data_IF_241512536938
#
_entry.id   IF_241512536938
#
_cell.length_a   1.000
_cell.length_b   1.000
_cell.length_c   1.000
_cell.angle_alpha   90.00
_cell.angle_beta   90.00
_cell.angle_gamma   90.00
#
_symmetry.space_group_name_H-M   'P 1'
#
loop_
_entity.id
_entity.type
_entity.pdbx_description
1 polymer ?
#
# COMPACT_ATOMS: atom_id res chain seq x y z
N UNK A 1 -28.65 25.26 -0.96
CA UNK A 1 -27.21 24.08 -1.46
C UNK A 1 -26.37 24.84 -0.05
N UNK A 2 -26.53 24.39 0.75
CA UNK A 2 -25.93 25.48 1.70
C UNK A 2 -25.98 25.10 3.47
N UNK A 3 -26.14 24.04 3.47
CA UNK A 3 -26.17 23.64 4.92
C UNK A 3 -25.39 22.59 5.66
N UNK A 4 -24.31 22.11 5.12
CA UNK A 4 -23.59 21.11 5.79
C UNK A 4 -22.06 21.42 6.32
N UNK A 5 -22.23 22.16 7.24
CA UNK A 5 -20.53 22.50 7.35
C UNK A 5 -20.76 24.01 8.63
N UNK A 6 -21.91 23.27 10.17
CA UNK A 6 -21.56 23.45 11.37
C UNK A 6 -21.22 22.15 12.13
N UNK A 7 -19.83 21.91 11.43
CA UNK A 7 -18.90 21.14 12.68
C UNK A 7 -18.65 21.96 14.07
N UNK A 8 -19.32 21.85 14.72
CA UNK A 8 -19.33 21.93 16.37
C UNK A 8 -17.99 22.23 16.87
N UNK A 9 -16.76 23.29 16.45
CA UNK A 9 -15.55 23.28 16.72
C UNK A 9 -15.34 23.47 17.91
N UNK A 10 -16.25 23.26 18.81
CA UNK A 10 -16.15 23.42 20.33
C UNK A 10 -15.67 22.15 21.68
N UNK A 11 -15.66 21.15 20.43
CA UNK A 11 -15.46 19.78 21.36
C UNK A 11 -14.02 19.09 20.93
N UNK A 12 -13.41 19.87 20.11
CA UNK A 12 -11.93 19.36 19.74
C UNK A 12 -10.75 19.25 20.72
N UNK A 13 -11.34 20.17 21.74
CA UNK A 13 -9.91 20.56 22.68
C UNK A 13 -9.57 19.98 23.58
N UNK A 14 -10.17 18.78 24.64
CA UNK A 14 -9.58 18.06 25.19
C UNK A 14 -9.88 16.37 25.04
N UNK A 15 -8.10 16.18 24.16
CA UNK A 15 -8.06 15.34 23.77
C UNK A 15 -6.92 14.71 24.88
N UNK A 16 -7.19 14.47 25.94
CA UNK A 16 -5.88 13.93 27.20
C UNK A 16 -5.46 12.44 27.06
N UNK A 17 -5.93 12.06 25.59
CA UNK A 17 -5.31 10.87 24.90
C UNK A 17 -3.97 11.01 23.49
N UNK A 18 -3.50 12.32 23.97
CA UNK A 18 -2.79 12.82 22.95
C UNK A 18 -1.23 12.17 23.22
N UNK A 19 -0.67 12.09 24.86
CA UNK A 19 0.48 11.56 25.36
C UNK A 19 0.86 10.33 24.73
N UNK A 20 -0.47 9.17 25.14
CA UNK A 20 -0.70 7.95 24.84
C UNK A 20 -0.20 8.12 23.54
N UNK A 21 -1.08 8.35 22.37
CA UNK A 21 -0.42 8.22 21.25
C UNK A 21 1.08 8.52 21.09
N UNK A 22 2.05 9.62 21.54
CA UNK A 22 2.76 9.67 21.26
C UNK A 22 3.69 9.39 21.73
N UNK A 23 3.57 8.45 23.09
CA UNK A 23 4.23 7.97 24.00
C UNK A 23 4.50 6.12 23.08
N UNK A 24 3.43 5.55 22.46
CA UNK A 24 2.71 4.81 21.89
C UNK A 24 4.05 4.38 20.86
N UNK A 25 3.56 6.08 19.63
CA UNK A 25 4.40 5.86 18.70
C UNK A 25 5.95 6.15 18.56
N UNK A 26 6.18 6.92 19.89
CA UNK A 26 7.78 6.63 20.06
C UNK A 26 8.61 5.60 20.40
N UNK A 27 7.76 4.76 21.65
CA UNK A 27 8.18 3.57 22.05
C UNK A 27 7.99 2.04 20.40
N UNK A 28 6.89 2.49 19.57
CA UNK A 28 7.29 1.20 18.72
C UNK A 28 8.41 1.98 17.52
N UNK A 29 8.48 3.22 17.51
CA UNK A 29 9.98 3.63 16.62
C UNK A 29 11.23 2.93 17.06
N UNK A 30 11.29 3.46 18.49
CA UNK A 30 12.61 3.04 19.66
C UNK A 30 12.40 1.09 19.48
N UNK A 31 12.00 0.52 19.51
CA UNK A 31 11.82 -0.97 19.67
C UNK A 31 11.71 -1.54 17.93
N UNK A 32 11.25 -1.23 16.92
CA UNK A 32 11.24 -1.31 15.63
C UNK A 32 12.93 -0.44 15.66
N UNK A 33 13.51 -0.14 15.27
CA UNK A 33 15.20 0.38 15.25
C UNK A 33 15.95 -0.33 16.03
N UNK A 34 15.55 -0.55 17.26
CA UNK A 34 16.78 -1.11 18.16
C UNK A 34 16.63 -2.71 17.24
N UNK A 35 15.47 -3.37 17.36
CA UNK A 35 15.45 -4.65 16.78
C UNK A 35 15.47 -5.28 15.21
N UNK A 36 15.37 -4.32 14.32
CA UNK A 36 15.54 -4.34 13.21
C UNK A 36 17.06 -4.18 12.28
N UNK A 37 17.38 -5.73 13.14
CA UNK A 37 19.28 -5.73 12.50
C UNK A 37 19.44 -4.84 10.95
N UNK A 38 20.73 -4.08 11.15
CA UNK A 38 20.99 -3.47 10.41
C UNK A 38 22.13 -4.75 9.10
N UNK A 39 21.59 -5.75 9.71
CA UNK A 39 22.69 -6.60 8.44
C UNK A 39 22.37 -6.58 7.11
N UNK A 40 21.89 -5.87 6.11
CA UNK A 40 22.13 -5.59 4.59
C UNK A 40 22.50 -4.45 4.56
N UNK A 41 23.05 -4.37 3.36
CA UNK A 41 23.60 -3.00 2.36
C UNK A 41 22.17 -2.34 2.93
N UNK A 42 22.49 -0.72 3.18
CA UNK A 42 21.03 0.06 3.19
C UNK A 42 20.57 0.06 1.41
N UNK A 43 19.37 0.45 1.01
CA UNK A 43 19.35 0.49 -0.08
C UNK A 43 19.65 -0.73 -1.31
N UNK A 44 19.55 -1.70 -0.71
CA UNK A 44 19.36 -3.14 -1.30
C UNK A 44 19.16 -3.23 -2.76
N UNK A 45 17.75 -2.69 -3.18
CA UNK A 45 16.83 -2.82 -4.12
C UNK A 45 17.17 -2.03 -5.02
N UNK A 46 17.49 -0.82 -4.76
CA UNK A 46 18.19 0.28 -5.52
C UNK A 46 19.87 0.32 -6.47
N UNK A 47 20.20 -0.70 -5.59
CA UNK A 47 21.48 -1.46 -6.25
C UNK A 47 21.08 -2.66 -6.70
N UNK A 48 20.13 -3.68 -6.76
CA UNK A 48 19.55 -4.38 -7.68
C UNK A 48 19.33 -3.67 -9.39
N UNK A 49 19.04 -2.54 -9.35
CA UNK A 49 18.32 -1.68 -10.27
C UNK A 49 19.25 -1.41 -10.66
N UNK A 50 20.23 -0.62 -10.18
CA UNK A 50 21.62 0.41 -11.00
C UNK A 50 22.53 -1.26 -11.50
N UNK A 51 22.44 -2.85 -10.70
CA UNK A 51 22.97 -3.79 -11.29
C UNK A 51 22.54 -4.14 -12.86
N UNK A 52 21.40 -3.88 -12.88
CA UNK A 52 20.68 -4.41 -13.94
C UNK A 52 20.80 -3.81 -15.05
N UNK A 53 20.70 -2.12 -14.74
CA UNK A 53 20.67 -1.20 -16.02
C UNK A 53 22.30 -1.39 -16.49
N UNK A 54 22.73 -1.24 -15.66
CA UNK A 54 24.55 -1.44 -15.56
C UNK A 54 24.74 -2.58 -16.57
N UNK A 55 24.65 -4.30 -16.41
CA UNK A 55 24.78 -5.49 -17.28
C UNK A 55 23.81 -4.73 -18.84
N UNK A 56 22.57 -4.22 -19.09
CA UNK A 56 22.00 -4.22 -19.91
C UNK A 56 22.55 -3.24 -20.83
N UNK A 57 23.45 -2.00 -19.88
CA UNK A 57 24.29 -0.88 -20.83
C UNK A 57 25.19 -1.71 -21.41
N UNK A 58 25.95 -2.42 -20.87
CA UNK A 58 27.31 -3.41 -21.37
C UNK A 58 26.19 -4.32 -22.31
N UNK A 59 25.78 -4.36 -23.27
CA UNK A 59 24.88 -5.93 -23.82
C UNK A 59 25.03 -7.36 -23.44
N UNK A 60 24.81 -7.00 -21.57
CA UNK A 60 25.08 -8.71 -20.92
C UNK A 60 23.34 -8.81 -20.81
N UNK A 61 22.92 -9.73 -20.93
CA UNK A 61 22.31 -9.80 -20.04
C UNK A 61 21.26 -9.71 -18.72
N UNK A 62 20.38 -8.89 -18.17
CA UNK A 62 20.35 -8.65 -17.26
C UNK A 62 20.05 -9.44 -16.07
N UNK A 63 19.19 -10.03 -16.45
CA UNK A 63 18.84 -11.37 -15.78
C UNK A 63 19.33 -12.42 -15.27
N UNK A 64 20.56 -12.27 -16.05
CA UNK A 64 21.89 -13.48 -15.61
C UNK A 64 22.87 -13.08 -14.60
N UNK A 65 22.89 -11.54 -15.25
CA UNK A 65 24.02 -10.91 -14.75
C UNK A 65 23.78 -10.38 -13.47
N UNK A 66 22.79 -10.09 -13.24
CA UNK A 66 22.08 -9.89 -11.92
C UNK A 66 21.73 -11.20 -11.01
N UNK A 67 22.11 -12.02 -11.17
CA UNK A 67 21.73 -13.03 -10.20
C UNK A 67 22.32 -13.34 -9.15
N UNK A 68 21.66 -13.94 -8.66
CA UNK A 68 22.51 -13.48 -6.66
C UNK A 68 21.15 -13.84 -5.81
N UNK A 69 21.51 -13.49 -4.75
CA UNK A 69 20.61 -13.15 -3.60
C UNK A 69 18.99 -12.36 -4.26
N UNK A 70 19.23 -11.28 -4.71
CA UNK A 70 18.47 -10.41 -5.28
C UNK A 70 18.43 -10.21 -6.40
N UNK A 71 17.56 -11.05 -7.40
CA UNK A 71 17.77 -10.93 -8.84
C UNK A 71 16.54 -9.95 -9.38
N UNK A 72 17.61 -9.24 -10.47
CA UNK A 72 16.91 -8.54 -11.75
C UNK A 72 15.47 -9.07 -11.94
N UNK A 73 14.15 -8.59 -11.51
CA UNK A 73 12.81 -9.29 -12.46
C UNK A 73 12.05 -8.01 -12.62
N UNK A 74 12.84 -6.84 -13.33
CA UNK A 74 11.76 -5.97 -13.73
C UNK A 74 11.65 -6.60 -15.40
N UNK A 75 10.69 -5.88 -15.69
CA UNK A 75 10.04 -6.15 -17.58
C UNK A 75 11.30 -5.04 -18.30
N UNK A 76 11.29 -5.38 -19.51
CA UNK A 76 12.04 -4.92 -20.82
C UNK A 76 11.57 -3.16 -20.60
N UNK A 77 10.58 -3.25 -20.56
CA UNK A 77 9.90 -1.51 -20.58
C UNK A 77 10.79 -0.86 -19.32
N UNK A 78 11.37 -1.53 -18.30
CA UNK A 78 12.06 -0.72 -17.11
C UNK A 78 13.48 -0.47 -17.43
N UNK A 79 14.12 -1.70 -18.11
CA UNK A 79 15.52 -0.98 -18.71
C UNK A 79 15.69 -0.29 -20.07
N UNK A 80 14.01 0.44 -20.94
CA UNK A 80 14.29 0.95 -22.16
C UNK A 80 13.77 2.38 -21.31
N UNK A 81 13.19 2.46 -20.36
CA UNK A 81 13.09 3.90 -19.55
C UNK A 81 14.18 4.05 -19.34
N UNK A 82 14.93 3.22 -18.67
CA UNK A 82 16.02 3.88 -17.79
C UNK A 82 17.42 3.82 -18.60
N UNK A 83 17.53 3.21 -19.72
CA UNK A 83 18.24 3.78 -20.76
C UNK A 83 18.49 4.85 -21.33
N UNK A 84 17.48 5.72 -21.43
CA UNK A 84 17.10 7.05 -22.01
C UNK A 84 17.06 8.25 -20.70
N UNK A 85 16.49 7.74 -19.71
CA UNK A 85 16.05 8.44 -18.37
C UNK A 85 17.30 8.45 -17.09
N UNK A 86 17.96 9.22 -16.80
CA UNK A 86 18.97 9.12 -15.36
C UNK A 86 18.55 8.07 -14.51
N UNK A 87 18.68 6.75 -13.80
CA UNK A 87 17.94 6.38 -13.13
C UNK A 87 18.42 7.26 -11.79
N UNK A 88 19.02 7.24 -11.33
CA UNK A 88 19.60 7.75 -10.00
C UNK A 88 18.75 9.37 -9.84
N UNK A 89 18.74 10.07 -10.95
CA UNK A 89 17.83 11.58 -10.84
C UNK A 89 16.48 11.08 -10.90
N UNK A 90 16.13 10.01 -11.92
CA UNK A 90 14.70 9.81 -11.75
C UNK A 90 13.78 9.49 -10.31
N UNK A 91 14.89 8.16 -9.57
CA UNK A 91 14.62 7.77 -8.34
C UNK A 91 14.95 8.89 -7.35
N UNK A 92 15.30 9.85 -7.05
CA UNK A 92 15.86 10.92 -6.53
C UNK A 92 14.46 12.18 -6.30
N UNK A 93 13.79 12.25 -7.85
CA UNK A 93 12.61 12.89 -8.14
C UNK A 93 11.58 11.94 -7.52
N UNK A 94 11.35 10.68 -7.64
CA UNK A 94 9.96 10.48 -6.99
C UNK A 94 10.36 9.81 -5.83
N UNK A 95 11.07 9.88 -4.84
CA UNK A 95 11.65 10.10 -3.56
C UNK A 95 10.91 11.42 -3.39
N UNK A 96 11.23 12.25 -3.54
CA UNK A 96 10.52 13.95 -3.32
C UNK A 96 9.53 14.25 -3.37
N UNK A 97 8.81 13.42 -4.99
CA UNK A 97 7.79 13.83 -5.17
C UNK A 97 6.76 13.13 -4.08
N UNK A 98 7.14 11.96 -4.25
CA UNK A 98 6.18 11.20 -2.81
C UNK A 98 6.70 12.18 -1.30
N UNK A 99 7.60 12.37 -0.74
CA UNK A 99 7.57 13.37 0.31
C UNK A 99 6.94 14.06 0.28
N UNK A 100 6.94 15.21 -1.03
CA UNK A 100 6.22 16.28 -0.76
C UNK A 100 4.79 16.06 -0.90
N UNK A 101 4.28 15.07 -1.97
CA UNK A 101 3.07 14.37 -1.73
C UNK A 101 2.27 13.71 -0.60
N UNK A 102 3.00 13.17 0.28
CA UNK A 102 2.43 12.28 1.81
C UNK A 102 2.51 14.06 2.96
N UNK A 103 3.45 14.99 3.15
CA UNK A 103 3.39 16.02 2.86
C UNK A 103 2.18 16.78 3.01
N UNK A 104 1.47 17.39 1.60
CA UNK A 104 0.29 18.02 1.16
C UNK A 104 -0.65 17.36 1.63
N UNK A 105 -1.08 16.23 1.61
CA UNK A 105 -1.87 15.64 2.39
C UNK A 105 -2.31 15.39 3.91
N UNK A 106 -0.94 15.24 4.58
CA UNK A 106 -1.06 15.26 5.79
C UNK A 106 -1.31 17.14 6.60
N UNK A 107 -1.31 17.70 5.47
CA UNK A 107 -1.34 19.00 5.92
C UNK A 107 -2.98 19.47 5.15
N UNK A 108 -3.61 18.73 4.28
CA UNK A 108 -4.53 18.56 4.36
C UNK A 108 -5.32 17.95 5.12
N UNK A 109 -5.20 16.67 5.64
CA UNK A 109 -5.56 15.94 6.87
C UNK A 109 -6.06 16.77 7.91
N UNK A 110 -5.40 17.91 8.30
CA UNK A 110 -5.15 18.34 9.74
C UNK A 110 -6.62 19.26 9.97
N UNK A 111 -6.75 19.74 8.93
CA UNK A 111 -8.62 20.18 8.82
C UNK A 111 -9.51 19.13 9.39
N UNK A 112 -9.55 17.96 9.58
CA UNK A 112 -10.06 16.55 9.80
C UNK A 112 -9.68 16.25 10.91
N UNK A 113 -8.26 15.65 11.19
CA UNK A 113 -7.87 14.70 12.36
C UNK A 113 -6.59 16.22 13.00
N UNK A 114 -6.86 16.40 13.94
CA UNK A 114 -5.70 17.37 15.05
C UNK A 114 -4.61 16.18 14.73
N UNK A 115 -3.78 17.66 14.34
CA UNK A 115 -2.32 17.31 14.68
C UNK A 115 -1.60 16.16 15.11
N UNK A 116 -1.46 16.41 16.45
CA UNK A 116 -0.91 15.54 17.84
C UNK A 116 -2.00 13.73 18.02
N UNK A 117 -2.77 14.06 16.93
CA UNK A 117 -3.45 12.53 16.49
C UNK A 117 -2.90 11.90 15.31
N UNK A 118 -2.83 12.88 14.38
CA UNK A 118 -2.57 12.56 12.71
C UNK A 118 -0.47 12.09 12.72
N UNK A 119 -0.21 12.90 13.47
CA UNK A 119 1.40 12.55 13.53
C UNK A 119 1.71 10.95 13.75
N UNK A 120 0.92 11.26 15.36
CA UNK A 120 1.24 9.41 15.99
C UNK A 120 0.73 8.30 14.90
N UNK A 121 -0.47 8.66 14.91
CA UNK A 121 -1.15 7.33 14.01
C UNK A 121 -0.71 7.05 11.92
N UNK A 122 0.03 8.03 12.06
CA UNK A 122 0.86 8.26 10.69
C UNK A 122 2.45 7.09 10.89
N UNK A 123 2.73 7.25 12.12
CA UNK A 123 4.08 7.06 12.65
C UNK A 123 3.35 5.16 12.53
N UNK A 124 2.51 4.98 13.49
CA UNK A 124 1.91 3.75 14.08
C UNK A 124 1.65 3.12 13.05
N UNK A 125 0.88 3.50 11.84
CA UNK A 125 0.23 2.83 11.07
C UNK A 125 1.78 2.28 10.12
N UNK A 126 2.87 3.05 9.67
CA UNK A 126 3.82 2.82 9.21
C UNK A 126 4.93 1.85 9.79
N UNK A 127 5.12 1.55 11.27
CA UNK A 127 5.90 1.01 11.68
C UNK A 127 5.25 -0.34 12.13
N UNK A 128 4.12 -0.73 11.66
CA UNK A 128 3.23 -2.15 12.43
C UNK A 128 4.60 -3.30 11.34
N UNK A 129 4.63 -3.93 12.41
CA UNK A 129 5.53 -4.91 11.96
C UNK A 129 7.20 -4.84 11.60
N UNK A 130 7.05 -3.88 11.93
CA UNK A 130 8.34 -3.47 11.27
C UNK A 130 8.83 -2.66 10.13
N UNK A 131 7.52 -3.21 8.76
CA UNK A 131 7.65 -3.04 7.77
C UNK A 131 8.04 -1.58 7.50
N UNK A 132 7.77 -0.87 7.75
CA UNK A 132 8.48 0.81 7.51
C UNK A 132 9.71 0.96 7.43
N UNK A 133 10.21 0.44 8.35
CA UNK A 133 11.86 0.51 8.76
C UNK A 133 12.36 -0.96 7.33
N UNK A 134 12.02 -1.79 7.16
CA UNK A 134 12.30 -2.42 6.18
C UNK A 134 11.83 -1.21 4.84
N UNK A 135 10.32 -1.02 4.42
CA UNK A 135 10.51 -0.29 3.43
C UNK A 135 11.26 0.69 3.31
N UNK A 136 12.10 1.66 4.17
CA UNK A 136 13.10 2.65 4.25
C UNK A 136 14.37 1.90 3.67
N UNK A 137 14.88 0.81 4.42
CA UNK A 137 15.92 -0.06 4.32
C UNK A 137 16.27 -0.81 2.73
N UNK A 138 15.09 -1.18 2.44
CA UNK A 138 15.16 -1.79 1.09
C UNK A 138 15.56 -0.54 0.23
N UNK A 139 14.85 0.47 0.01
CA UNK A 139 15.06 1.45 -1.02
C UNK A 139 13.79 1.10 -2.53
N UNK A 140 12.97 0.33 -2.28
CA UNK A 140 12.26 -0.79 -3.24
C UNK A 140 11.15 0.60 -3.91
N UNK A 141 11.77 0.72 -5.00
CA UNK A 141 10.68 1.68 -5.84
C UNK A 141 9.12 1.80 -5.35
N UNK A 142 8.95 0.82 -4.95
CA UNK A 142 6.91 0.30 -4.91
C UNK A 142 6.50 1.37 -4.00
N UNK A 143 7.29 1.76 -2.87
CA UNK A 143 6.95 2.76 -1.47
C UNK A 143 6.69 3.62 -2.15
N UNK A 144 7.55 4.40 -2.58
CA UNK A 144 7.60 5.56 -3.21
C UNK A 144 6.53 5.71 -4.05
N UNK A 145 6.18 4.82 -5.19
CA UNK A 145 5.18 4.84 -6.01
C UNK A 145 3.68 4.60 -5.61
N UNK A 146 3.50 3.69 -4.57
CA UNK A 146 2.73 3.74 -3.45
C UNK A 146 2.24 5.10 -3.05
N UNK A 147 2.94 6.05 -2.19
CA UNK A 147 3.43 7.15 -1.49
C UNK A 147 2.81 8.39 -2.28
N UNK A 148 3.28 8.01 -3.82
CA UNK A 148 2.79 8.93 -4.92
C UNK A 148 1.22 9.01 -5.19
N UNK A 149 1.10 7.76 -5.80
CA UNK A 149 -0.02 7.48 -5.97
C UNK A 149 -1.60 8.03 -5.04
N UNK A 150 -1.01 7.22 -3.90
CA UNK A 150 -2.15 7.56 -2.84
C UNK A 150 -2.32 9.11 -2.57
N UNK A 151 -1.28 9.95 -2.68
CA UNK A 151 -1.15 11.65 -2.61
C UNK A 151 -2.09 11.81 -3.77
N UNK A 152 -1.56 11.20 -4.75
CA UNK A 152 -2.30 11.95 -6.30
C UNK A 152 -4.09 11.42 -6.36
N UNK A 153 -4.35 10.32 -5.79
CA UNK A 153 -5.58 9.38 -4.97
C UNK A 153 -6.52 10.57 -4.58
N UNK A 154 -5.72 10.75 -3.92
CA UNK A 154 -6.14 11.93 -2.40
C UNK A 154 -6.76 13.59 -3.14
N UNK A 155 -5.52 13.78 -3.89
CA UNK A 155 -6.10 15.12 -4.83
C UNK A 155 -6.81 14.86 -6.06
N UNK A 156 -7.16 13.94 -6.40
CA UNK A 156 -7.89 13.67 -7.51
C UNK A 156 -9.80 13.23 -7.34
N UNK A 157 -9.56 12.76 -5.87
CA UNK A 157 -10.80 12.90 -4.87
C UNK A 157 -11.17 14.36 -4.50
N UNK A 158 -10.29 15.04 -4.19
CA UNK A 158 -10.78 16.56 -3.02
C UNK A 158 -11.01 17.66 -4.56
N UNK A 159 -9.95 17.44 -5.35
CA UNK A 159 -10.39 18.64 -6.00
C UNK A 159 -11.17 18.03 -7.40
N UNK A 160 -11.29 16.77 -7.80
CA UNK A 160 -12.19 16.32 -8.76
C UNK A 160 -11.88 17.07 -10.30
N UNK A 161 -10.47 17.46 -10.71
CA UNK A 161 -10.13 18.40 -11.60
C UNK A 161 -9.50 17.40 -12.91
N UNK A 162 -9.41 17.55 -14.08
CA UNK A 162 -8.30 17.07 -14.83
C UNK A 162 -6.98 17.38 -15.06
N UNK A 163 -6.97 18.53 -13.93
CA UNK A 163 -5.37 18.95 -13.59
C UNK A 163 -4.96 17.50 -12.90
N UNK A 164 -6.03 17.53 -11.95
CA UNK A 164 -5.19 15.89 -11.26
C UNK A 164 -5.49 14.64 -11.66
N UNK A 165 -6.67 14.25 -12.62
CA UNK A 165 -6.68 13.52 -13.30
C UNK A 165 -5.65 12.64 -14.07
N UNK A 166 -5.17 13.54 -14.98
CA UNK A 166 -4.12 13.43 -15.76
C UNK A 166 -2.98 13.02 -15.12
N UNK A 167 -2.00 13.98 -14.31
CA UNK A 167 -0.98 13.29 -13.36
C UNK A 167 -1.33 11.96 -13.04
N UNK A 168 -2.33 11.37 -12.40
CA UNK A 168 -2.83 10.58 -11.62
C UNK A 168 -2.84 9.15 -12.46
N UNK A 169 -3.60 9.48 -14.14
CA UNK A 169 -3.70 8.46 -15.13
C UNK A 169 -2.05 8.10 -15.53
N UNK A 170 -1.42 9.34 -15.69
CA UNK A 170 0.21 8.69 -16.48
C UNK A 170 1.15 7.88 -15.00
N UNK A 171 1.01 8.36 -13.67
CA UNK A 171 2.01 7.75 -12.86
C UNK A 171 1.16 5.82 -12.60
N UNK A 172 -0.04 6.07 -12.94
CA UNK A 172 -0.41 4.29 -13.00
C UNK A 172 0.15 3.86 -14.13
N UNK A 173 -0.20 4.52 -15.33
CA UNK A 173 0.41 4.02 -16.92
C UNK A 173 1.78 3.87 -16.57
N UNK A 174 3.11 4.60 -15.99
CA UNK A 174 4.35 4.21 -15.54
C UNK A 174 4.97 3.30 -14.73
N UNK A 175 3.61 3.68 -13.60
CA UNK A 175 4.75 2.62 -12.43
C UNK A 175 3.75 1.15 -12.75
N UNK A 176 2.82 1.18 -13.33
CA UNK A 176 2.38 -0.33 -14.09
C UNK A 176 3.19 -0.50 -15.32
N UNK A 177 4.14 -0.18 -15.81
CA UNK A 177 4.89 -0.50 -16.99
C UNK A 177 6.04 -1.10 -16.35
N UNK A 178 6.38 -0.55 -14.91
CA UNK A 178 8.11 -1.66 -14.14
C UNK A 178 6.84 -2.40 -13.39
N UNK A 179 5.69 -2.29 -12.86
CA UNK A 179 4.78 -3.39 -12.21
C UNK A 179 3.36 -3.48 -11.78
N UNK A 180 2.92 -4.60 -12.95
CA UNK A 180 1.96 -4.21 -13.31
C UNK A 180 0.48 -4.48 -11.90
N UNK A 181 0.75 -4.37 -11.04
CA UNK A 181 0.07 -4.42 -10.01
C UNK A 181 -0.77 -2.89 -9.64
N UNK A 182 0.69 -1.92 -9.77
CA UNK A 182 0.04 -0.84 -9.80
C UNK A 182 -1.31 -0.29 -10.84
N UNK A 183 -1.88 -1.03 -11.54
CA UNK A 183 -2.99 -0.95 -12.56
C UNK A 183 -3.92 -1.21 -11.30
N UNK A 184 -3.92 -1.79 -10.46
CA UNK A 184 -5.06 -1.47 -9.27
C UNK A 184 -5.38 -0.15 -9.00
N UNK A 185 -4.82 0.66 -8.83
CA UNK A 185 -5.30 1.89 -8.66
C UNK A 185 -6.13 2.82 -9.70
N UNK A 186 -6.35 1.93 -10.90
CA UNK A 186 -7.09 2.23 -12.07
C UNK A 186 -9.02 1.98 -11.52
N UNK A 187 -8.90 1.19 -11.04
CA UNK A 187 -10.19 0.86 -10.12
C UNK A 187 -11.08 2.16 -9.20
N UNK A 188 -9.79 3.02 -9.09
CA UNK A 188 -10.42 4.16 -8.06
C UNK A 188 -11.63 4.69 -9.01
N UNK A 189 -11.24 4.66 -10.35
CA UNK A 189 -11.97 5.75 -11.47
C UNK A 189 -13.38 5.07 -11.35
N UNK A 190 -13.60 3.68 -11.62
CA UNK A 190 -15.08 3.47 -11.35
C UNK A 190 -15.72 4.33 -10.10
N UNK A 191 -15.23 4.13 -9.36
CA UNK A 191 -16.46 5.15 -7.45
C UNK A 191 -16.20 6.43 -7.78
N UNK A 192 -15.63 7.35 -8.74
CA UNK A 192 -15.70 8.63 -9.12
C UNK A 192 -16.09 9.46 -9.85
N UNK A 193 -16.60 10.49 -10.20
CA UNK A 193 -17.63 10.58 -11.07
C UNK A 193 -17.44 10.19 -12.84
N UNK A 194 -18.61 10.31 -13.32
CA UNK A 194 -18.54 9.46 -14.91
C UNK A 194 -17.18 9.84 -15.75
N UNK A 195 -16.60 11.19 -15.52
CA UNK A 195 -15.94 11.71 -16.34
C UNK A 195 -14.38 10.96 -16.34
N UNK A 196 -14.38 10.00 -15.41
CA UNK A 196 -12.49 9.04 -15.18
C UNK A 196 -13.31 8.41 -15.59
N UNK A 197 -14.40 7.33 -15.99
CA UNK A 197 -14.40 6.35 -17.03
C UNK A 197 -13.65 6.48 -18.49
N UNK A 198 -13.68 7.66 -18.97
CA UNK A 198 -12.66 7.56 -20.31
C UNK A 198 -11.49 7.26 -19.73
N UNK A 199 -11.01 8.03 -18.83
CA UNK A 199 -9.32 7.90 -18.16
C UNK A 199 -9.39 6.10 -18.00
N UNK A 200 -10.28 5.68 -17.18
CA UNK A 200 -10.63 4.28 -17.06
C UNK A 200 -9.85 3.22 -18.58
N UNK A 201 -10.56 4.03 -18.49
CA UNK A 201 -10.34 2.36 -20.95
C UNK A 201 -9.30 2.77 -21.10
N UNK A 202 -9.26 4.38 -20.96
CA UNK A 202 -6.88 5.12 -21.62
C UNK A 202 -6.41 4.34 -20.79
N UNK A 203 -6.45 4.36 -19.57
CA UNK A 203 -4.90 3.80 -18.61
C UNK A 203 -4.97 2.03 -19.15
N UNK A 204 -6.45 1.11 -19.17
CA UNK A 204 -6.34 -0.08 -19.00
C UNK A 204 -5.57 -0.58 -20.24
N UNK A 205 -5.88 0.25 -21.41
CA UNK A 205 -5.41 -0.05 -22.98
C UNK A 205 -3.93 0.46 -23.20
N UNK A 206 -3.71 1.46 -22.58
CA UNK A 206 -2.14 2.09 -22.72
C UNK A 206 -1.43 0.94 -21.88
N UNK A 207 -1.69 0.18 -20.88
CA UNK A 207 -0.58 -0.79 -19.94
C UNK A 207 -1.11 -2.23 -20.88
N UNK A 208 -2.26 -2.74 -21.19
CA UNK A 208 -2.43 -3.40 -21.67
C UNK A 208 -1.63 -3.59 -23.18
N UNK A 209 -1.44 -2.41 -24.03
CA UNK A 209 -0.68 -2.58 -25.17
C UNK A 209 0.71 -2.15 -24.63
N UNK A 210 1.26 -1.87 -23.76
CA UNK A 210 2.92 -1.66 -22.68
C UNK A 210 3.37 -3.42 -22.70
N UNK A 211 2.34 -4.02 -22.00
CA UNK A 211 1.96 -5.74 -22.13
C UNK A 211 2.22 -6.31 -23.44
N UNK A 212 1.24 -6.09 -24.24
CA UNK A 212 1.40 -6.83 -25.83
C UNK A 212 2.67 -6.62 -26.03
N UNK A 213 2.96 -5.17 -26.35
CA UNK A 213 3.72 -4.74 -27.33
C UNK A 213 5.56 -5.30 -26.53
N UNK A 214 5.53 -5.73 -25.12
CA UNK A 214 7.03 -6.08 -25.11
C UNK A 214 7.29 -7.54 -25.33
N UNK A 215 6.97 -8.46 -25.94
CA UNK A 215 7.02 -9.64 -26.11
C UNK A 215 7.68 -9.94 -28.05
N UNK A 216 6.67 -8.76 -28.56
CA UNK A 216 7.27 -8.65 -30.06
C UNK A 216 8.21 -8.08 -30.02
N UNK A 217 8.19 -6.80 -29.57
CA UNK A 217 9.71 -5.80 -29.20
C UNK A 217 10.75 -6.12 -28.95
N UNK A 218 10.84 -7.36 -27.72
CA UNK A 218 11.78 -7.20 -26.68
C UNK A 218 12.05 -9.00 -26.45
N UNK A 219 11.91 -9.74 -27.56
CA UNK A 219 11.77 -11.42 -27.08
C UNK A 219 12.69 -12.05 -26.48
N UNK A 220 13.84 -11.66 -26.42
CA UNK A 220 14.76 -12.07 -25.73
C UNK A 220 14.90 -11.54 -24.20
N UNK A 221 14.37 -10.23 -24.11
CA UNK A 221 14.66 -9.93 -22.90
C UNK A 221 13.40 -10.16 -22.23
N UNK A 222 12.32 -10.44 -22.94
CA UNK A 222 10.68 -10.91 -22.20
C UNK A 222 11.12 -12.32 -21.88
N UNK A 223 11.66 -13.22 -22.55
CA UNK A 223 11.92 -14.49 -21.97
C UNK A 223 13.21 -14.60 -21.05
N UNK A 224 14.04 -13.91 -20.79
CA UNK A 224 14.51 -13.60 -19.70
C UNK A 224 14.32 -12.85 -18.25
N UNK A 225 12.65 -12.05 -18.14
CA UNK A 225 12.16 -11.44 -17.41
C UNK A 225 11.17 -12.53 -17.30
N UNK A 226 10.70 -13.37 -17.76
CA UNK A 226 9.25 -14.55 -17.44
C UNK A 226 10.56 -15.70 -16.50
N UNK A 227 11.26 -16.21 -17.17
CA UNK A 227 12.20 -17.22 -16.15
C UNK A 227 12.59 -16.00 -14.90
N UNK A 228 13.49 -15.13 -14.91
CA UNK A 228 13.55 -14.28 -13.83
C UNK A 228 12.36 -14.50 -12.90
N UNK A 229 10.89 -13.92 -12.70
CA UNK A 229 10.14 -14.21 -11.93
C UNK A 229 9.61 -15.43 -11.85
N UNK A 230 9.65 -16.59 -13.02
CA UNK A 230 8.95 -17.79 -12.28
C UNK A 230 10.34 -18.35 -11.10
N UNK A 231 11.64 -18.13 -11.60
CA UNK A 231 12.82 -18.61 -10.70
C UNK A 231 12.29 -18.30 -9.07
N UNK A 232 12.16 -16.93 -9.03
CA UNK A 232 11.91 -16.19 -7.59
C UNK A 232 11.02 -16.60 -6.92
N UNK A 233 9.65 -16.75 -7.98
CA UNK A 233 8.31 -16.67 -7.42
C UNK A 233 7.77 -18.06 -6.77
N UNK A 234 8.17 -19.06 -7.75
CA UNK A 234 8.10 -20.49 -7.84
C UNK A 234 9.16 -21.00 -7.53
N UNK A 235 10.10 -21.13 -7.90
CA UNK A 235 11.64 -22.35 -7.12
C UNK A 235 12.13 -21.51 -5.77
N UNK A 236 12.12 -20.22 -5.92
CA UNK A 236 12.70 -19.42 -4.48
C UNK A 236 11.14 -19.18 -3.49
N UNK A 237 10.17 -19.15 -3.61
CA UNK A 237 8.99 -19.54 -3.22
C UNK A 237 8.95 -17.54 -2.31
N UNK A 238 9.24 -16.81 -2.99
CA UNK A 238 9.75 -15.55 -2.88
C UNK A 238 8.14 -14.80 -2.99
N UNK A 239 6.71 -15.51 -2.88
CA UNK A 239 5.43 -14.65 -2.70
C UNK A 239 4.71 -14.01 -2.10
N UNK A 240 5.49 -13.53 -1.21
CA UNK A 240 4.91 -12.70 -0.60
C UNK A 240 4.01 -12.61 0.61
N UNK A 241 3.17 -11.66 1.52
CA UNK A 241 2.55 -11.84 2.58
C UNK A 241 1.58 -12.15 2.95
N UNK A 242 0.24 -12.34 1.63
CA UNK A 242 -1.09 -12.41 0.83
C UNK A 242 -1.12 -14.05 1.41
N UNK A 243 -2.47 -14.71 0.95
CA UNK A 243 -3.05 -15.88 1.14
C UNK A 243 -2.26 -16.81 0.23
N UNK A 244 -1.95 -15.76 -1.23
CA UNK A 244 -1.12 -16.57 -2.25
C UNK A 244 0.05 -17.13 -2.00
N UNK A 245 0.85 -16.33 -1.47
CA UNK A 245 2.45 -16.64 -0.39
C UNK A 245 1.77 -18.15 0.52
N UNK A 246 1.09 -17.80 1.10
CA UNK A 246 0.96 -19.09 1.75
C UNK A 246 0.54 -20.66 1.23
N UNK A 247 -0.01 -20.08 0.13
CA UNK A 247 -0.54 -21.79 -0.24
C UNK A 247 1.18 -21.41 -1.30
N UNK A 248 0.99 -20.85 -1.80
CA UNK A 248 2.33 -20.95 -2.67
C UNK A 248 2.89 -22.35 -2.14
N UNK A 249 3.84 -21.94 -1.17
CA UNK A 249 4.30 -22.24 0.39
C UNK A 249 4.22 -23.73 0.20
N UNK A 250 2.94 -24.21 -0.08
CA UNK A 250 2.87 -25.88 0.19
C UNK A 250 2.41 -26.32 -1.47
N UNK A 251 2.79 -25.87 -2.00
CA UNK A 251 2.62 -26.07 -3.70
C UNK A 251 1.27 -25.79 -4.38
N UNK A 252 0.47 -25.07 -4.00
CA UNK A 252 -0.70 -24.46 -3.96
C UNK A 252 -0.69 -23.28 -4.63
N UNK A 253 -0.08 -22.85 -5.60
CA UNK A 253 0.16 -21.36 -5.63
C UNK A 253 -0.84 -21.14 -6.71
N UNK A 254 -1.44 -21.70 -7.38
CA UNK A 254 -2.63 -21.24 -8.69
C UNK A 254 -4.09 -21.04 -7.57
N UNK A 255 -4.12 -21.83 -6.60
CA UNK A 255 -5.40 -22.20 -5.67
C UNK A 255 -5.16 -20.83 -4.60
N UNK A 256 -4.15 -20.59 -4.36
CA UNK A 256 -3.40 -19.10 -3.42
C UNK A 256 -4.05 -18.16 -4.10
N UNK A 257 -3.74 -18.09 -5.53
CA UNK A 257 -4.13 -17.15 -6.31
C UNK A 257 -5.99 -16.63 -6.20
N UNK A 258 -6.19 -17.53 -7.09
CA UNK A 258 -7.63 -17.72 -7.37
C UNK A 258 -8.51 -17.44 -5.98
N UNK A 259 -8.20 -18.01 -4.84
CA UNK A 259 -8.65 -17.69 -3.07
C UNK A 259 -8.24 -16.26 -3.07
N UNK A 260 -7.41 -15.61 -3.41
CA UNK A 260 -6.83 -14.28 -2.86
C UNK A 260 -7.45 -13.43 -3.90
N UNK A 261 -7.72 -13.68 -4.78
CA UNK A 261 -9.10 -13.03 -5.75
C UNK A 261 -10.30 -12.95 -5.39
N UNK A 262 -11.03 -14.18 -4.85
CA UNK A 262 -12.17 -14.47 -4.43
C UNK A 262 -12.47 -13.57 -3.00
N UNK A 263 -11.26 -13.79 -2.48
CA UNK A 263 -11.17 -13.05 -0.86
C UNK A 263 -11.73 -11.43 -1.26
N UNK A 264 -10.59 -11.13 -1.97
CA UNK A 264 -10.88 -9.78 -1.97
C UNK A 264 -11.76 -8.65 -2.62
N UNK A 265 -12.31 -9.57 -3.86
CA UNK A 265 -13.64 -9.42 -4.53
C UNK A 265 -15.20 -9.83 -3.44
N UNK A 266 -14.86 -10.35 -2.16
CA UNK A 266 -15.98 -10.58 -1.18
C UNK A 266 -15.64 -9.21 -0.22
N UNK A 267 -14.24 -8.77 -0.06
CA UNK A 267 -14.31 -7.65 0.74
C UNK A 267 -14.87 -6.40 0.15
N UNK A 268 -14.60 -6.14 -1.96
CA UNK A 268 -15.67 -5.19 -2.15
C UNK A 268 -16.77 -5.31 -2.22
N UNK A 269 -17.33 -6.37 -2.47
CA UNK A 269 -18.58 -6.67 -2.02
C UNK A 269 -19.60 -6.67 -0.75
N UNK A 270 -18.58 -6.93 0.35
CA UNK A 270 -19.00 -6.52 1.43
C UNK A 270 -19.42 -4.87 1.56
N UNK A 271 -18.44 -4.52 1.28
CA UNK A 271 -17.94 -3.01 1.26
C UNK A 271 -19.42 -1.98 0.55
N UNK A 272 -19.70 -2.85 -0.62
CA UNK A 272 -21.15 -1.85 -1.60
C UNK A 272 -22.33 -2.54 -0.60
N UNK A 273 -22.25 -3.56 -0.34
CA UNK A 273 -23.76 -3.91 0.27
C UNK A 273 -23.92 -3.23 1.40
N UNK A 274 -23.04 -2.97 2.34
CA UNK A 274 -22.56 -2.08 3.55
C UNK A 274 -23.74 -0.71 3.12
N UNK A 275 -22.61 -0.16 2.18
CA UNK A 275 -23.47 1.34 1.32
C UNK A 275 -24.53 1.35 1.21
N UNK A 276 -25.09 0.19 0.46
CA UNK A 276 -26.49 0.06 -0.16
C UNK A 276 -27.54 -0.07 1.02
N UNK A 277 -26.98 -1.06 1.72
CA UNK A 277 -27.89 -0.94 3.42
C UNK A 277 -28.48 0.21 4.25
N UNK A 278 -26.71 0.66 4.41
CA UNK A 278 -26.75 2.81 5.21
C UNK A 278 -27.48 3.77 3.88
N UNK A 279 -28.32 3.05 2.92
CA UNK A 279 -29.17 4.39 2.14
C UNK A 279 -28.65 5.36 1.21
N UNK A 280 -27.58 4.85 1.06
CA UNK A 280 -26.37 5.57 0.17
C UNK A 280 -26.38 5.24 -1.24
N UNK A 281 -27.37 5.64 -1.91
CA UNK A 281 -28.15 5.57 -3.03
C UNK A 281 -26.82 5.36 -4.71
N UNK A 282 -25.78 5.64 -4.37
CA UNK A 282 -24.27 5.58 -4.66
C UNK A 282 -23.01 4.88 -4.65
N UNK A 283 -22.61 4.21 -5.82
CA UNK A 283 -21.41 3.23 -5.38
C UNK A 283 -20.40 3.92 -5.36
N UNK A 284 -20.51 5.36 -5.57
CA UNK A 284 -18.78 6.68 -5.45
C UNK A 284 -18.44 6.67 -4.06
N UNK A 285 -17.28 7.15 -3.64
CA UNK A 285 -16.73 7.24 -2.49
C UNK A 285 -17.19 8.66 -2.02
N UNK A 286 -17.61 8.38 -0.78
CA UNK A 286 -18.52 9.58 -0.04
C UNK A 286 -17.56 10.66 0.60
N UNK A 287 -16.53 10.13 1.45
CA UNK A 287 -15.64 10.41 2.48
C UNK A 287 -14.24 10.13 2.11
N UNK A 288 -13.85 11.03 2.63
CA UNK A 288 -12.19 10.96 3.51
C UNK A 288 -11.55 9.34 3.68
N UNK A 289 -12.41 9.10 4.86
CA UNK A 289 -12.07 8.04 5.19
C UNK A 289 -12.40 6.53 4.22
N UNK A 290 -13.24 6.34 3.58
CA UNK A 290 -13.74 5.39 2.82
C UNK A 290 -12.95 5.71 1.87
N UNK A 291 -12.22 6.34 1.06
CA UNK A 291 -10.61 6.67 -0.02
C UNK A 291 -9.62 5.83 0.44
N UNK A 292 -9.10 6.19 1.70
CA UNK A 292 -8.00 5.45 2.33
C UNK A 292 -8.65 4.11 2.90
N UNK A 293 -9.83 3.68 2.95
CA UNK A 293 -9.83 2.10 3.03
C UNK A 293 -9.99 1.54 1.86
N UNK A 294 -10.79 2.18 0.33
CA UNK A 294 -10.41 1.78 -0.73
C UNK A 294 -9.05 1.77 -1.53
N UNK A 295 -8.72 2.88 -0.95
CA UNK A 295 -6.84 2.69 -0.96
C UNK A 295 -5.48 1.41 -0.79
N UNK A 296 -5.96 1.32 0.60
CA UNK A 296 -5.59 0.20 1.09
C UNK A 296 -6.31 -1.34 0.52
N UNK A 297 -7.40 -1.19 0.04
CA UNK A 297 -7.85 -2.37 -1.01
C UNK A 297 -7.58 -2.40 -1.99
N UNK A 298 -7.13 -1.41 -2.69
CA UNK A 298 -6.36 -1.62 -4.03
C UNK A 298 -5.03 -1.86 -3.60
N UNK A 299 -4.15 -1.62 -3.03
CA UNK A 299 -2.67 -2.17 -2.55
C UNK A 299 -2.91 -3.69 -2.33
N UNK A 300 -3.34 -4.17 -1.32
CA UNK A 300 -4.00 -5.68 -0.98
C UNK A 300 -4.23 -5.97 -2.06
N UNK A 301 -4.79 -5.80 -3.26
CA UNK A 301 -5.30 -6.85 -4.81
C UNK A 301 -3.74 -7.04 -5.72
N UNK A 302 -2.74 -6.39 -4.90
CA UNK A 302 -1.13 -7.09 -4.93
C UNK A 302 -1.29 -8.75 -4.46
N UNK A 303 -1.57 -9.87 -4.95
CA UNK A 303 -1.12 -11.29 -4.47
C UNK A 303 0.32 -11.43 -4.06
N UNK A 304 1.01 -10.61 -4.27
CA UNK A 304 2.44 -10.44 -4.05
C UNK A 304 3.22 -9.61 -2.97
N UNK A 305 1.89 -9.24 -2.48
CA UNK A 305 2.05 -8.05 -1.21
C UNK A 305 3.30 -8.38 -0.77
N UNK A 306 4.36 -7.21 -0.24
CA UNK A 306 5.85 -7.94 -0.28
C UNK A 306 5.83 -6.22 1.51
N UNK A 307 6.85 -6.92 2.12
CA UNK A 307 6.56 -6.06 3.87
C UNK A 307 6.66 -4.76 3.66
N UNK A 308 7.70 -4.43 2.60
CA UNK A 308 7.82 -3.17 2.16
C UNK A 308 6.48 -2.42 1.93
N UNK A 309 5.70 -2.59 0.57
CA UNK A 309 4.18 -2.19 0.09
C UNK A 309 3.16 -2.73 1.27
N UNK A 310 3.07 -3.48 2.90
CA UNK A 310 2.64 -3.25 3.33
C UNK A 310 2.75 -2.42 4.46
N UNK A 311 3.07 -1.53 4.85
CA UNK A 311 3.39 -0.27 5.49
C UNK A 311 2.29 0.76 4.81
N UNK A 312 2.26 0.91 3.58
CA UNK A 312 1.49 2.02 2.70
C UNK A 312 0.27 1.34 2.98
N UNK A 313 0.36 -0.01 2.87
CA UNK A 313 -1.36 -0.28 3.15
C UNK A 313 -1.63 -0.34 4.69
N UNK A 314 -1.30 -0.22 5.77
CA UNK A 314 -1.13 -0.07 7.37
C UNK A 314 -1.43 1.33 7.02
N UNK A 315 -0.92 2.26 6.64
CA UNK A 315 -1.21 3.48 7.21
C UNK A 315 -2.27 3.90 6.32
N UNK A 316 -2.64 3.77 5.47
CA UNK A 316 -3.83 4.13 4.70
C UNK A 316 -5.21 3.10 5.44
N UNK A 317 -5.36 1.90 6.19
CA UNK A 317 -6.41 1.21 6.96
C UNK A 317 -6.38 2.44 8.55
N UNK A 318 -5.29 3.08 8.88
CA UNK A 318 -5.02 3.79 10.01
C UNK A 318 -5.91 4.89 10.00
N UNK A 319 -5.41 5.62 8.89
CA UNK A 319 -6.25 7.00 7.99
C UNK A 319 -7.78 7.05 8.43
N UNK A 320 -8.24 5.82 7.27
CA UNK A 320 -9.19 4.82 7.51
C UNK A 320 -9.81 5.18 8.26
N UNK A 321 -9.53 4.33 9.39
CA UNK A 321 -10.36 3.82 11.12
C UNK A 321 -10.13 5.40 11.76
N UNK A 322 -9.18 5.82 11.94
CA UNK A 322 -9.18 7.43 12.63
C UNK A 322 -10.64 8.22 12.07
N UNK A 323 -10.49 8.79 11.02
CA UNK A 323 -11.32 9.31 10.07
C UNK A 323 -12.97 9.11 10.54
N UNK A 324 -12.97 7.58 10.45
CA UNK A 324 -13.97 6.90 11.00
C UNK A 324 -14.83 7.34 12.10
N UNK A 325 -13.76 6.62 13.57
CA UNK A 325 -14.14 6.78 14.43
C UNK A 325 -13.63 7.67 15.62
N UNK A 326 -13.37 9.13 14.85
CA UNK A 326 -12.21 10.27 15.33
C UNK A 326 -11.26 9.74 16.30
N UNK A 327 -10.83 7.98 16.14
CA UNK A 327 -9.72 7.23 17.11
C UNK A 327 -9.99 7.59 18.64
N UNK A 328 -11.82 7.46 19.34
CA UNK A 328 -11.90 7.39 20.28
C UNK A 328 -12.64 5.81 20.47
N UNK A 329 -13.45 5.49 21.74
CA UNK A 329 -13.66 4.06 21.80
C UNK A 329 -12.34 2.81 21.90
N UNK A 330 -12.92 1.63 21.52
CA UNK A 330 -12.15 0.64 21.09
C UNK A 330 -11.62 0.80 19.91
N UNK A 331 -11.89 1.53 18.79
CA UNK A 331 -10.87 1.55 17.72
C UNK A 331 -9.44 2.53 18.45
N UNK A 332 -10.15 3.55 19.17
CA UNK A 332 -8.73 4.76 19.72
C UNK A 332 -7.36 3.39 20.37
N UNK A 333 -8.16 2.94 21.06
CA UNK A 333 -7.78 1.64 22.11
C UNK A 333 -6.64 0.84 20.74
N UNK A 334 -7.18 0.02 20.22
CA UNK A 334 -6.93 -0.89 19.20
C UNK A 334 -5.68 0.07 18.28
N UNK A 335 -6.15 1.19 17.63
CA UNK A 335 -4.52 1.60 17.05
C UNK A 335 -3.33 2.08 18.12
N UNK A 336 -3.64 2.02 19.37
CA UNK A 336 -2.72 2.81 19.66
C UNK A 336 -1.22 1.07 20.27
N UNK A 337 -2.94 -0.14 20.63
CA UNK A 337 -1.73 -0.89 21.16
C UNK A 337 -1.65 -1.95 20.36
N UNK A 338 -1.68 -1.65 19.20
CA UNK A 338 -1.80 -3.35 17.77
C UNK A 338 -0.51 -3.23 17.35
N UNK A 339 0.39 -2.22 17.30
CA UNK A 339 1.53 -2.00 16.87
C UNK A 339 2.61 -2.64 17.61
N UNK A 340 2.39 -2.69 19.20
CA UNK A 340 3.10 -3.10 20.19
C UNK A 340 2.85 -4.72 19.43
N UNK A 341 1.71 -5.34 19.80
CA UNK A 341 1.55 -6.78 19.27
C UNK A 341 1.95 -7.23 18.35
N UNK A 342 2.17 -6.31 17.07
CA UNK A 342 2.87 -6.55 15.94
C UNK A 342 4.39 -6.23 15.68
N UNK A 343 4.89 -5.94 16.69
CA UNK A 343 6.67 -5.57 16.83
C UNK A 343 7.45 -6.84 17.71
N UNK A 344 6.25 -7.48 18.31
CA UNK A 344 6.46 -8.41 19.65
C UNK A 344 7.08 -9.98 18.41
N UNK A 345 7.65 -9.89 17.52
CA UNK A 345 8.12 -11.04 16.61
C UNK A 345 9.60 -10.71 16.84
N UNK A 346 9.77 -8.88 16.40
CA UNK A 346 11.24 -8.46 15.88
C UNK A 346 11.50 -8.40 17.39
N UNK A 347 11.06 -8.57 18.42
CA UNK A 347 11.27 -8.16 19.78
C UNK A 347 12.02 -9.49 20.21
N UNK A 348 11.26 -10.80 20.14
CA UNK A 348 11.50 -12.20 20.72
C UNK A 348 12.81 -12.49 19.81
N UNK A 349 12.94 -12.35 18.11
CA UNK A 349 13.98 -12.77 17.15
C UNK A 349 15.18 -11.59 18.04
N UNK A 350 15.05 -10.72 18.22
CA UNK A 350 16.05 -9.79 18.53
C UNK A 350 16.71 -10.11 19.93
N UNK A 351 15.79 -10.43 21.00
CA UNK A 351 16.37 -11.03 22.41
C UNK A 351 16.60 -12.34 23.07
N UNK A 352 16.00 -13.39 22.28
CA UNK A 352 15.95 -14.94 22.14
C UNK A 352 16.22 -15.84 21.35
N UNK A 353 16.49 -14.81 20.01
CA UNK A 353 16.88 -15.64 18.93
C UNK A 353 15.78 -16.69 18.42
N UNK A 354 14.77 -16.27 19.23
CA UNK A 354 13.33 -17.14 18.76
C UNK A 354 12.78 -16.32 17.04
N UNK A 355 12.84 -17.02 16.00
CA UNK A 355 12.60 -17.30 14.39
C UNK A 355 11.35 -17.38 14.78
N UNK A 356 10.12 -16.41 14.60
CA UNK A 356 8.93 -16.26 14.36
C UNK A 356 8.72 -16.06 13.38
N UNK A 357 8.12 -16.87 12.26
CA UNK A 357 7.45 -17.48 11.03
C UNK A 357 6.65 -16.27 10.56
N UNK A 358 7.72 -15.50 9.41
CA UNK A 358 7.83 -13.67 8.92
C UNK A 358 6.17 -14.05 8.38
N UNK A 359 6.17 -15.04 7.18
CA UNK A 359 5.13 -15.00 6.64
C UNK A 359 3.46 -15.13 7.06
N UNK A 360 3.45 -16.26 8.32
CA UNK A 360 2.00 -16.36 8.97
C UNK A 360 1.85 -15.64 9.96
N UNK A 361 2.97 -14.41 10.08
CA UNK A 361 2.69 -13.18 10.97
C UNK A 361 2.19 -12.02 10.26
N UNK A 362 2.65 -11.73 9.11
CA UNK A 362 2.57 -10.44 8.54
C UNK A 362 0.67 -10.66 7.76
N UNK A 363 1.27 -12.23 7.72
CA UNK A 363 -1.01 -12.76 7.03
C UNK A 363 -2.13 -12.98 8.29
N UNK A 364 -1.70 -12.77 9.25
CA UNK A 364 -2.56 -12.52 10.61
C UNK A 364 -2.82 -11.35 10.63
N UNK A 365 -1.23 -10.23 10.64
CA UNK A 365 -1.62 -8.91 10.71
C UNK A 365 -2.34 -8.07 9.80
N UNK A 366 -2.66 -8.64 8.09
CA UNK A 366 -2.89 -8.06 7.03
C UNK A 366 -4.59 -8.09 7.50
N UNK A 367 -4.77 -9.45 7.62
CA UNK A 367 -6.41 -9.93 7.95
C UNK A 367 -6.97 -9.22 8.89
N UNK A 368 -6.36 -9.35 10.32
CA UNK A 368 -6.54 -8.69 11.77
C UNK A 368 -7.16 -7.04 11.03
N UNK A 369 -6.30 -6.39 11.11
CA UNK A 369 -5.98 -4.96 10.43
C UNK A 369 -7.02 -4.79 9.22
N UNK A 370 -7.59 -5.46 8.52
CA UNK A 370 -8.50 -5.52 7.22
C UNK A 370 -9.85 -5.61 8.03
N UNK A 371 -10.09 -6.90 8.91
CA UNK A 371 -11.24 -6.96 9.92
C UNK A 371 -11.45 -5.95 10.64
N UNK A 372 -10.24 -4.95 11.15
CA UNK A 372 -10.87 -4.06 12.14
C UNK A 372 -11.39 -3.05 11.21
N UNK A 373 -11.22 -2.74 10.34
CA UNK A 373 -11.35 -1.62 9.42
C UNK A 373 -12.91 -2.07 9.37
N UNK A 374 -13.06 -3.45 8.71
CA UNK A 374 -14.65 -3.25 8.23
C UNK A 374 -15.13 -3.24 9.37
N UNK A 375 -14.92 -3.81 10.56
CA UNK A 375 -16.10 -3.75 11.79
C UNK A 375 -15.81 -1.81 12.10
N UNK A 376 -14.91 -1.19 12.04
CA UNK A 376 -15.14 0.09 12.29
C UNK A 376 -16.33 0.90 11.29
N UNK A 377 -16.60 0.47 10.38
CA UNK A 377 -17.23 0.67 9.45
C UNK A 377 -18.92 0.38 9.42
N UNK A 378 -19.04 -0.65 10.18
CA UNK A 378 -20.44 -1.32 10.42
C UNK A 378 -20.62 -1.43 11.99
N UNK A 379 -21.61 0.39 12.26
CA UNK A 379 -22.10 0.46 13.38
C UNK A 379 -23.01 -0.49 13.72
N UNK A 380 -22.77 -1.88 14.75
CA UNK A 380 -23.52 -2.26 15.53
C UNK A 380 -24.42 -1.60 16.28
N UNK A 381 -25.23 -1.31 16.05
CA UNK A 381 -26.47 -0.30 16.55
C UNK A 381 -27.47 -1.76 16.77
N UNK A 382 -27.29 -2.60 17.31
CA UNK A 382 -27.90 -3.23 18.34
C UNK A 382 -28.50 -2.32 18.95
N UNK A 383 -29.33 -1.66 18.47
CA UNK A 383 -30.53 -0.85 19.54
C UNK A 383 -31.20 -2.12 20.18
N UNK A 384 -31.14 -2.98 21.26
CA UNK A 384 -32.18 -3.17 21.64
C UNK A 384 -32.78 -2.10 22.55
N UNK A 385 -34.16 -2.03 21.49
CA UNK A 385 -35.37 -0.98 21.93
C UNK A 385 -35.53 -1.95 23.01
N UNK A 386 -35.58 -1.80 24.26
CA UNK A 386 -36.06 -2.15 25.62
C UNK A 386 -37.92 -1.34 25.24
N UNK A 387 -38.39 -2.46 24.63
CA UNK A 387 -40.11 -2.30 24.46
C UNK A 387 -40.38 -2.00 26.23
N UNK A 388 -40.63 -0.54 26.90
CA UNK A 388 -41.25 -0.32 28.13
C UNK A 388 -42.72 -0.72 27.90
#
# INVERSE_FOLDING_TARGET
MGAYLKLDMASVTDDKAWPLWSLSAATCFLLVFAFSGTSGSFFWDYHVYEKGLSCYSQGRDPYACASGDFPFVYPPAFLKVFSVVDFPTAFAFLVLASAAGIACVSLSLKSLIPYHRLAPSLILGFLIGGSGFASIQTGNISVFAHLLLVSLSYFLYTKRSVYTLVPHAIAIILFSAIKPYFLAYVLLYLFLPRRSLFAFVAVLLSVAGIYIAQPALYTQLWAGFQGAIYNQIIQHGDAGLTIFAVLSRFGMGKAGFILHLLLMLLVILISVVLRVRHGQRSVQICSTSELFYFLAILILLNPRLMSYDFSVFAVCLYLSMILSSRGDGWVGLFLKVFPFLTILPLCLEGLFDIRVHSLTYYFLTTYVLLVAAVACRWPLRLTFTRSA
#
